data_IF_852317749161
#
_entry.id   IF_852317749161
#
_cell.length_a   1.000
_cell.length_b   1.000
_cell.length_c   1.000
_cell.angle_alpha   90.00
_cell.angle_beta   90.00
_cell.angle_gamma   90.00
#
_symmetry.space_group_name_H-M   'P 1'
#
loop_
_entity.id
_entity.type
_entity.pdbx_description
1 polymer ?
#
# COMPACT_ATOMS: atom_id res chain seq x y z
N UNK A 1 5.19 -12.75 1.23
CA UNK A 1 4.58 -11.11 1.91
C UNK A 1 5.36 -10.29 1.04
N UNK A 2 4.81 -9.29 1.01
CA UNK A 2 5.68 -8.05 -0.05
C UNK A 2 7.22 -8.10 0.74
N UNK A 3 8.14 -7.97 -0.13
CA UNK A 3 9.39 -7.61 -0.35
C UNK A 3 10.60 -8.45 1.06
N UNK A 4 9.80 -9.73 1.43
CA UNK A 4 10.66 -10.54 2.33
C UNK A 4 11.92 -10.95 1.36
N UNK A 5 12.14 -11.55 0.35
CA UNK A 5 13.26 -12.00 -0.54
C UNK A 5 14.52 -10.63 -0.48
N UNK A 6 13.96 -9.49 -0.86
CA UNK A 6 14.78 -8.62 -0.65
C UNK A 6 15.07 -7.79 0.99
N UNK A 7 14.15 -7.84 1.51
CA UNK A 7 14.51 -7.55 3.04
C UNK A 7 15.50 -9.07 3.69
N UNK A 8 15.71 -9.98 3.18
CA UNK A 8 16.56 -11.23 4.10
C UNK A 8 17.59 -10.70 3.41
N UNK A 9 18.01 -10.54 2.29
CA UNK A 9 18.92 -10.15 1.36
C UNK A 9 20.08 -9.00 2.43
N UNK A 10 19.00 -7.81 2.33
CA UNK A 10 19.81 -6.98 2.73
C UNK A 10 19.67 -7.21 4.42
N UNK A 11 19.22 -7.66 4.97
CA UNK A 11 19.75 -7.53 6.64
C UNK A 11 20.41 -8.97 6.98
N UNK A 12 21.12 -9.68 5.58
CA UNK A 12 21.97 -10.74 6.35
C UNK A 12 23.00 -9.93 5.73
N UNK A 13 23.35 -8.81 5.04
CA UNK A 13 24.12 -7.53 4.33
C UNK A 13 24.54 -6.65 5.85
N UNK A 14 23.42 -6.15 6.06
CA UNK A 14 23.66 -5.55 7.12
C UNK A 14 24.05 -5.89 8.40
N UNK A 15 23.81 -7.34 8.88
CA UNK A 15 24.52 -8.48 10.04
C UNK A 15 25.81 -8.19 9.97
N UNK A 16 26.13 -8.75 8.73
CA UNK A 16 27.41 -8.52 8.32
C UNK A 16 28.43 -7.48 8.97
N UNK A 17 28.00 -6.19 8.31
CA UNK A 17 28.33 -4.66 8.69
C UNK A 17 28.54 -4.67 9.91
N UNK A 18 26.91 -4.81 11.01
CA UNK A 18 27.18 -4.20 12.13
C UNK A 18 28.03 -5.55 13.05
N UNK A 19 28.34 -6.95 12.59
CA UNK A 19 29.30 -7.64 13.59
C UNK A 19 30.72 -7.11 13.22
N UNK A 20 31.27 -6.13 12.53
CA UNK A 20 32.38 -5.33 12.29
C UNK A 20 32.57 -4.60 13.19
N UNK A 21 33.74 -3.97 13.69
CA UNK A 21 33.73 -3.23 15.01
C UNK A 21 34.40 -1.68 14.76
N UNK A 22 35.28 -2.01 13.25
CA UNK A 22 35.72 -1.06 12.20
C UNK A 22 35.46 -1.69 11.08
N UNK A 23 35.27 -0.58 10.38
CA UNK A 23 35.03 -0.49 8.96
C UNK A 23 36.22 0.14 8.11
N UNK A 24 36.54 -0.87 7.27
CA UNK A 24 37.47 0.38 6.18
C UNK A 24 36.66 0.44 4.68
N UNK A 25 36.94 1.46 4.27
CA UNK A 25 36.17 2.21 2.54
C UNK A 25 36.02 0.78 1.36
N UNK A 26 36.77 -0.57 2.03
CA UNK A 26 37.09 -1.50 1.02
C UNK A 26 35.65 -3.20 1.47
N UNK A 27 35.32 -2.33 2.78
CA UNK A 27 33.99 -3.90 3.40
C UNK A 27 33.00 -2.85 2.76
N UNK A 28 32.79 -1.30 2.93
CA UNK A 28 31.89 -0.44 3.06
C UNK A 28 30.99 -0.52 1.03
N UNK A 29 32.51 -0.72 0.20
CA UNK A 29 32.32 -1.03 -0.98
C UNK A 29 31.81 -2.35 -1.75
N UNK A 30 32.49 -3.53 -0.68
CA UNK A 30 32.09 -4.74 -0.79
C UNK A 30 30.39 -4.89 -0.41
N UNK A 31 30.11 -4.31 0.86
CA UNK A 31 28.43 -4.35 0.78
C UNK A 31 27.16 -3.93 0.03
N UNK A 32 27.94 -2.65 -0.48
CA UNK A 32 27.20 -1.89 -1.12
C UNK A 32 26.96 -2.32 -2.78
N UNK A 33 28.37 -3.57 -2.88
CA UNK A 33 28.05 -4.13 -3.97
C UNK A 33 27.03 -5.37 -3.78
N UNK A 34 27.06 -6.13 -2.54
CA UNK A 34 26.24 -6.87 -2.80
C UNK A 34 24.25 -6.27 -3.07
N UNK A 35 24.42 -5.01 -1.92
CA UNK A 35 22.91 -4.21 -1.62
C UNK A 35 22.82 -3.31 -3.22
N UNK A 36 23.24 -3.48 -4.23
CA UNK A 36 23.25 -3.47 -5.74
C UNK A 36 22.42 -4.14 -6.12
N UNK A 37 23.54 -5.89 -6.17
CA UNK A 37 22.94 -6.67 -6.41
C UNK A 37 21.34 -7.18 -5.83
N UNK A 38 21.29 -7.56 -4.79
CA UNK A 38 20.15 -7.26 -4.13
C UNK A 38 18.43 -6.56 -4.78
N UNK A 39 19.34 -4.78 -4.99
CA UNK A 39 18.25 -4.48 -5.46
C UNK A 39 17.59 -4.67 -7.41
N UNK A 40 18.86 -5.30 -7.63
CA UNK A 40 18.72 -5.38 -9.10
C UNK A 40 17.92 -6.66 -9.24
N UNK A 41 18.18 -8.12 -8.25
CA UNK A 41 17.38 -8.94 -8.13
C UNK A 41 15.85 -9.03 -8.05
N UNK A 42 15.30 -7.55 -7.57
CA UNK A 42 14.52 -6.78 -6.98
C UNK A 42 13.71 -6.64 -8.08
N UNK A 43 14.16 -6.49 -9.00
CA UNK A 43 13.31 -5.75 -10.62
C UNK A 43 13.52 -4.15 -10.37
N UNK A 44 14.82 -3.59 -9.47
CA UNK A 44 14.52 -1.90 -9.37
C UNK A 44 15.49 -1.56 -10.63
N UNK A 45 15.38 -0.52 -10.51
CA UNK A 45 15.42 0.38 -12.72
C UNK A 45 17.02 0.53 -12.10
N UNK A 46 17.66 -0.22 -13.39
CA UNK A 46 19.34 0.04 -13.34
C UNK A 46 19.87 1.79 -13.05
N UNK A 47 19.14 2.23 -13.32
CA UNK A 47 19.60 3.57 -13.49
C UNK A 47 19.48 4.17 -12.06
N UNK A 48 18.37 3.67 -11.47
CA UNK A 48 17.76 4.05 -10.06
C UNK A 48 18.83 3.51 -9.16
N UNK A 49 19.17 2.23 -8.84
CA UNK A 49 20.31 1.31 -8.39
C UNK A 49 21.60 1.88 -8.43
N UNK A 50 21.27 2.37 -9.71
CA UNK A 50 23.46 3.24 -9.86
C UNK A 50 23.34 4.70 -9.48
N UNK A 51 22.38 5.27 -9.50
CA UNK A 51 22.31 6.66 -8.89
C UNK A 51 22.55 6.93 -7.59
N UNK A 52 21.37 5.42 -6.67
CA UNK A 52 21.64 5.01 -5.81
C UNK A 52 22.70 4.80 -4.70
N UNK A 53 23.01 3.64 -5.08
CA UNK A 53 24.24 2.70 -4.89
C UNK A 53 25.59 4.34 -4.61
N UNK A 54 25.66 4.92 -5.55
CA UNK A 54 26.75 6.28 -5.79
C UNK A 54 26.45 7.47 -5.05
N UNK A 55 25.29 7.18 -4.19
CA UNK A 55 24.54 8.85 -3.47
C UNK A 55 24.95 7.99 -2.23
N UNK A 56 24.90 6.66 -1.98
CA UNK A 56 25.12 5.91 -0.46
C UNK A 56 26.74 5.96 -0.31
N UNK A 57 27.73 5.29 -1.57
CA UNK A 57 29.07 5.46 -1.62
C UNK A 57 29.67 6.66 -1.09
N UNK A 58 29.51 7.71 -1.52
CA UNK A 58 29.79 8.79 -1.42
C UNK A 58 29.63 9.37 0.21
N UNK A 59 28.67 9.08 0.57
CA UNK A 59 27.89 9.81 2.22
C UNK A 59 28.72 8.49 3.35
N UNK A 60 28.60 7.11 2.61
CA UNK A 60 29.33 6.07 3.46
C UNK A 60 30.51 6.14 3.67
N UNK A 61 31.49 6.73 3.16
CA UNK A 61 33.07 6.42 2.90
C UNK A 61 33.20 7.90 3.65
N UNK A 62 32.74 9.15 4.19
CA UNK A 62 33.10 10.32 4.72
C UNK A 62 33.54 9.87 6.07
N UNK A 63 34.31 10.94 6.76
CA UNK A 63 35.73 10.49 7.16
C UNK A 63 34.59 10.36 8.81
N UNK A 64 33.75 11.45 8.90
CA UNK A 64 32.51 11.30 9.93
C UNK A 64 31.66 9.75 10.29
N UNK A 65 31.50 8.79 9.33
CA UNK A 65 31.20 7.63 9.22
C UNK A 65 32.01 7.01 9.99
N UNK A 66 33.59 7.23 8.64
CA UNK A 66 34.22 6.20 9.23
C UNK A 66 35.07 5.94 10.64
N UNK A 67 34.74 7.30 11.15
CA UNK A 67 35.85 7.69 12.98
C UNK A 67 34.82 6.81 13.63
N UNK A 68 33.31 7.07 13.33
CA UNK A 68 32.44 6.85 14.35
C UNK A 68 32.78 5.33 15.44
N UNK A 69 31.52 5.40 16.42
CA UNK A 69 32.00 4.41 17.01
C UNK A 69 31.28 3.21 16.54
N UNK A 70 30.21 3.74 15.87
CA UNK A 70 29.33 2.55 15.63
C UNK A 70 29.09 2.63 13.83
N UNK A 71 30.08 2.07 12.96
CA UNK A 71 30.68 2.92 11.47
C UNK A 71 29.22 1.93 10.96
N UNK A 72 28.87 0.82 11.07
CA UNK A 72 28.24 -0.43 10.29
C UNK A 72 26.19 0.11 10.69
N UNK A 73 26.06 0.82 11.86
CA UNK A 73 24.71 1.30 11.69
C UNK A 73 24.65 2.76 11.35
N UNK A 74 25.44 3.65 11.01
CA UNK A 74 25.82 5.17 9.89
C UNK A 74 25.43 4.36 8.94
N UNK A 75 26.15 3.69 7.98
CA UNK A 75 25.33 3.08 6.60
C UNK A 75 24.60 2.77 6.69
N UNK A 76 24.15 1.70 7.32
CA UNK A 76 22.85 1.60 7.65
C UNK A 76 21.76 2.86 7.39
N UNK A 77 22.25 3.54 8.08
CA UNK A 77 20.84 4.59 8.25
C UNK A 77 20.75 5.44 6.82
N UNK A 78 22.47 5.72 6.83
CA UNK A 78 22.38 6.18 5.13
C UNK A 78 21.73 5.75 4.21
N UNK A 79 21.59 4.44 3.81
CA UNK A 79 21.05 3.40 3.73
C UNK A 79 19.28 3.46 2.89
N UNK A 80 18.92 3.59 4.27
CA UNK A 80 17.33 4.01 4.78
C UNK A 80 17.01 5.24 4.26
N UNK A 81 17.81 6.34 4.66
CA UNK A 81 17.58 7.93 4.20
C UNK A 81 17.66 8.13 2.77
N UNK A 82 18.84 7.42 2.23
CA UNK A 82 18.83 7.38 0.44
C UNK A 82 17.12 6.78 0.16
N UNK A 83 16.87 5.67 0.68
CA UNK A 83 15.51 4.86 -0.09
C UNK A 83 14.13 5.50 0.39
N UNK A 84 14.34 6.31 1.62
CA UNK A 84 13.05 7.64 1.57
C UNK A 84 13.17 8.35 0.57
N UNK A 85 13.99 8.74 0.38
CA UNK A 85 14.57 10.11 -0.67
C UNK A 85 14.07 9.16 -2.31
N UNK A 86 14.36 8.54 -2.74
CA UNK A 86 14.40 7.64 -3.37
C UNK A 86 12.37 7.46 -3.69
N UNK A 87 12.10 7.12 -2.66
CA UNK A 87 10.20 6.89 -2.80
C UNK A 87 9.71 8.51 -2.96
N UNK A 88 10.39 9.69 -1.94
CA UNK A 88 9.83 11.13 -2.23
C UNK A 88 10.23 11.60 -1.02
N UNK A 89 10.55 11.10 0.00
CA UNK A 89 11.11 11.89 1.08
C UNK A 89 10.02 11.84 2.22
N UNK A 90 8.43 12.67 1.36
CA UNK A 90 7.43 13.12 2.01
C UNK A 90 6.08 12.38 1.64
N UNK A 91 5.09 12.13 2.93
CA UNK A 91 3.90 11.52 2.41
C UNK A 91 3.00 12.45 1.32
N UNK A 92 2.57 12.07 0.09
CA UNK A 92 1.82 13.35 -0.75
C UNK A 92 0.27 12.31 -0.86
N UNK A 93 -0.35 13.48 -0.17
CA UNK A 93 -2.00 13.38 -0.57
C UNK A 93 -2.37 13.51 -1.96
N UNK A 94 -3.67 13.22 -1.98
CA UNK A 94 -4.58 13.65 -3.31
C UNK A 94 -4.97 15.07 -3.17
N UNK A 95 -4.34 15.86 -4.12
CA UNK A 95 -5.22 17.67 -3.66
C UNK A 95 -6.60 17.62 -3.45
N UNK A 96 -7.60 17.80 -2.50
CA UNK A 96 -8.77 18.41 -3.05
C UNK A 96 -9.20 19.52 -3.07
N UNK A 97 -10.26 20.22 -3.70
CA UNK A 97 -10.80 21.28 -3.61
C UNK A 97 -11.35 21.30 -2.48
N UNK A 98 -11.67 23.09 -1.77
CA UNK A 98 -13.02 23.08 -0.94
C UNK A 98 -14.35 22.25 -1.06
N UNK A 99 -14.54 21.55 0.24
CA UNK A 99 -15.72 21.08 0.09
C UNK A 99 -17.13 21.62 -0.72
N UNK A 100 -17.22 22.80 -1.30
CA UNK A 100 -18.07 23.62 -1.87
C UNK A 100 -17.78 23.69 -3.55
N UNK A 101 -16.58 23.06 -3.69
CA UNK A 101 -16.23 23.30 -4.62
C UNK A 101 -16.29 21.11 -5.50
N UNK A 102 -16.33 20.90 -6.45
CA UNK A 102 -16.01 19.34 -6.75
C UNK A 102 -14.92 19.49 -7.38
N UNK A 103 -14.09 18.16 -6.71
CA UNK A 103 -12.85 17.88 -7.31
C UNK A 103 -13.03 16.50 -8.54
N UNK A 104 -12.82 16.80 -9.17
CA UNK A 104 -12.78 15.52 -10.74
C UNK A 104 -10.95 15.06 -10.77
N UNK A 105 -11.46 13.76 -10.03
CA UNK A 105 -10.26 12.59 -10.01
C UNK A 105 -10.24 11.82 -10.96
N UNK A 106 -9.76 11.68 -12.03
CA UNK A 106 -9.45 10.58 -13.25
C UNK A 106 -8.70 9.54 -12.72
N UNK A 107 -9.21 7.89 -12.82
CA UNK A 107 -8.55 6.82 -12.44
C UNK A 107 -8.34 6.08 -14.04
N UNK A 108 -6.49 5.94 -14.29
CA UNK A 108 -6.23 5.22 -15.45
C UNK A 108 -4.92 4.37 -15.27
N UNK A 109 -4.67 3.04 -16.14
CA UNK A 109 -3.77 2.60 -15.71
C UNK A 109 -4.20 1.53 -16.98
N UNK A 110 -3.81 0.32 -17.12
CA UNK A 110 -3.74 -1.22 -17.85
C UNK A 110 -5.09 -1.90 -17.49
N UNK A 111 -5.85 -3.03 -17.81
CA UNK A 111 -6.48 -3.82 -17.62
C UNK A 111 -5.61 -5.05 -16.59
N UNK A 112 -6.67 -5.44 -15.44
CA UNK A 112 -6.23 -5.93 -14.56
C UNK A 112 -5.08 -5.36 -13.36
N UNK A 113 -4.79 -4.12 -13.57
CA UNK A 113 -4.40 -3.16 -12.34
C UNK A 113 -4.85 -3.02 -11.36
N UNK A 114 -6.36 -3.18 -10.90
CA UNK A 114 -7.24 -3.10 -10.19
C UNK A 114 -7.84 -1.73 -10.29
N UNK A 115 -7.71 -0.88 -10.97
CA UNK A 115 -8.27 0.55 -10.98
C UNK A 115 -9.97 0.28 -10.26
N UNK A 116 -11.05 -0.47 -10.89
CA UNK A 116 -12.30 -0.29 -10.49
C UNK A 116 -12.27 -0.33 -9.13
N UNK A 117 -11.64 -1.51 -8.31
CA UNK A 117 -11.47 -2.29 -7.02
C UNK A 117 -11.04 -0.45 -6.15
N UNK A 118 -9.86 -0.29 -6.82
CA UNK A 118 -9.43 0.99 -5.92
C UNK A 118 -9.97 2.24 -6.22
N UNK A 119 -10.75 2.54 -7.30
CA UNK A 119 -11.51 3.64 -7.50
C UNK A 119 -12.58 3.20 -6.38
N UNK A 120 -13.38 2.60 -6.40
CA UNK A 120 -14.45 1.89 -4.79
C UNK A 120 -14.20 2.13 -3.29
N UNK A 121 -11.94 1.72 -3.56
CA UNK A 121 -11.35 1.92 -2.15
C UNK A 121 -11.42 3.25 -1.87
N UNK A 122 -10.79 4.34 -2.83
CA UNK A 122 -10.66 5.54 -2.94
C UNK A 122 -11.86 6.27 -2.50
N UNK A 123 -13.32 5.79 -2.85
CA UNK A 123 -13.98 6.44 -2.34
C UNK A 123 -14.36 6.53 -1.05
N UNK A 124 -14.48 5.27 -0.67
CA UNK A 124 -14.78 4.85 1.05
C UNK A 124 -14.14 5.68 1.80
N UNK A 125 -12.70 5.99 1.45
CA UNK A 125 -11.90 6.75 1.97
C UNK A 125 -12.17 8.09 1.87
N UNK A 126 -12.69 8.98 1.18
CA UNK A 126 -13.03 10.73 1.03
C UNK A 126 -14.51 10.63 1.70
N UNK A 127 -15.42 9.38 1.59
CA UNK A 127 -16.43 9.30 2.28
C UNK A 127 -16.16 9.62 3.82
N UNK A 128 -15.21 8.74 4.62
CA UNK A 128 -15.01 8.58 5.66
C UNK A 128 -14.03 10.16 6.04
N UNK A 129 -13.41 10.88 4.99
CA UNK A 129 -12.78 12.21 5.82
C UNK A 129 -14.05 13.50 5.37
N UNK A 130 -15.44 13.00 5.32
CA UNK A 130 -16.63 13.79 5.18
C UNK A 130 -17.10 14.05 3.83
N UNK A 131 -16.13 13.83 2.79
CA UNK A 131 -16.32 14.30 1.14
C UNK A 131 -17.91 13.15 0.81
N UNK A 132 -18.45 14.06 -0.28
CA UNK A 132 -19.34 13.43 -0.70
C UNK A 132 -19.14 12.94 -2.02
N UNK A 133 -18.56 11.66 -2.53
CA UNK A 133 -18.01 11.44 -3.57
C UNK A 133 -19.48 10.26 -4.44
N UNK A 134 -19.05 10.41 -5.57
CA UNK A 134 -19.78 9.78 -6.93
C UNK A 134 -18.46 9.49 -7.85
N UNK A 135 -18.54 8.03 -7.93
CA UNK A 135 -18.25 7.09 -8.94
C UNK A 135 -18.84 7.23 -10.32
N UNK A 136 -18.13 7.31 -11.17
CA UNK A 136 -18.84 7.24 -12.61
C UNK A 136 -17.96 6.48 -13.57
N UNK A 137 -18.97 5.48 -13.90
CA UNK A 137 -18.39 3.99 -15.08
C UNK A 137 -17.81 4.79 -16.12
N UNK A 138 -16.94 4.90 -16.75
CA UNK A 138 -16.90 5.40 -17.95
C UNK A 138 -15.82 4.02 -19.25
N UNK A 139 -15.82 3.08 -18.16
CA UNK A 139 -15.34 1.68 -18.94
C UNK A 139 -16.44 0.96 -19.18
N UNK A 140 -17.01 1.60 -20.90
CA UNK A 140 -18.29 1.30 -21.59
C UNK A 140 -17.77 0.17 -21.96
N UNK A 141 -16.85 -0.19 -22.26
CA UNK A 141 -16.18 -1.35 -23.27
C UNK A 141 -16.51 -2.94 -22.42
N UNK A 142 -16.67 -3.23 -21.12
CA UNK A 142 -16.73 -4.54 -20.80
C UNK A 142 -17.97 -3.98 -19.64
N UNK A 143 -19.10 -4.64 -19.81
CA UNK A 143 -20.37 -4.62 -18.55
C UNK A 143 -20.06 -5.17 -17.62
N UNK A 144 -19.73 -6.05 -17.75
CA UNK A 144 -18.95 -6.34 -16.05
C UNK A 144 -18.02 -5.65 -15.09
N UNK A 145 -17.69 -4.30 -15.92
CA UNK A 145 -16.74 -3.02 -14.86
C UNK A 145 -17.71 -2.54 -14.24
N UNK A 146 -18.53 -2.07 -15.26
CA UNK A 146 -19.94 -1.18 -14.65
C UNK A 146 -21.00 -2.16 -13.55
N UNK A 147 -20.97 -3.58 -13.96
CA UNK A 147 -21.17 -4.11 -12.62
C UNK A 147 -20.64 -3.92 -11.13
N UNK A 148 -18.93 -4.05 -12.01
CA UNK A 148 -17.92 -4.04 -10.30
C UNK A 148 -17.96 -3.23 -9.86
N UNK A 149 -18.08 -2.22 -10.59
CA UNK A 149 -17.75 -0.23 -10.04
C UNK A 149 -19.42 0.19 -9.10
N UNK A 150 -20.25 -0.85 -9.45
CA UNK A 150 -21.65 -0.56 -8.83
C UNK A 150 -21.63 -1.54 -7.57
N UNK A 151 -21.20 -2.44 -7.24
CA UNK A 151 -21.64 -3.73 -6.45
C UNK A 151 -20.33 -3.37 -5.13
N UNK A 152 -19.04 -2.65 -5.90
CA UNK A 152 -17.91 -2.50 -4.80
C UNK A 152 -18.59 -0.46 -4.09
N UNK A 153 -18.69 0.24 -5.26
CA UNK A 153 -19.58 1.10 -4.75
C UNK A 153 -20.84 1.71 -3.60
N UNK A 154 -21.71 0.37 -3.68
CA UNK A 154 -23.12 -0.17 -2.60
C UNK A 154 -21.97 -0.20 -1.79
N UNK A 155 -21.67 -1.04 -1.49
CA UNK A 155 -20.70 -1.59 -0.20
C UNK A 155 -19.47 -0.93 0.36
N UNK A 156 -19.18 0.55 -0.27
CA UNK A 156 -18.73 1.61 0.54
C UNK A 156 -20.00 2.56 1.17
N UNK A 157 -21.37 2.00 0.33
CA UNK A 157 -22.33 2.99 0.74
C UNK A 157 -22.08 4.49 -0.40
N UNK A 158 -21.48 4.72 -1.71
CA UNK A 158 -21.32 5.73 -2.88
C UNK A 158 -22.05 5.57 -3.51
N UNK A 159 -22.45 6.46 -4.26
CA UNK A 159 -23.29 5.83 -5.34
C UNK A 159 -22.48 5.97 -6.71
N UNK A 160 -23.18 5.14 -7.23
CA UNK A 160 -22.40 5.31 -9.25
C UNK A 160 -23.45 5.82 -10.42
N UNK A 161 -22.63 6.06 -10.53
CA UNK A 161 -23.04 6.92 -11.65
C UNK A 161 -22.94 6.31 -13.24
N UNK A 162 -23.82 5.93 -14.03
CA UNK A 162 -23.30 4.92 -15.52
C UNK A 162 -24.48 5.55 -16.40
N UNK A 163 -23.71 5.14 -17.63
CA UNK A 163 -25.02 5.55 -18.49
C UNK A 163 -25.24 4.29 -19.33
N UNK A 164 -24.79 3.03 -19.04
CA UNK A 164 -24.65 2.17 -19.80
C UNK A 164 -23.84 1.73 -21.13
N UNK A 165 -23.28 0.98 -21.63
CA UNK A 165 -22.28 1.27 -22.70
C UNK A 165 -23.08 1.46 -24.13
N UNK A 166 -23.61 2.25 -24.59
CA UNK A 166 -23.77 2.95 -25.66
C UNK A 166 -23.42 4.47 -25.55
N UNK A 167 -22.83 4.86 -24.82
CA UNK A 167 -22.33 6.33 -24.79
C UNK A 167 -21.11 6.71 -24.92
N UNK A 168 -20.40 7.47 -24.76
CA UNK A 168 -18.71 7.46 -25.48
C UNK A 168 -18.40 8.39 -23.53
N UNK A 169 -17.50 7.23 -23.26
CA UNK A 169 -17.11 7.91 -21.93
C UNK A 169 -16.60 9.34 -21.35
N UNK A 170 -16.37 10.50 -22.55
CA UNK A 170 -16.55 11.73 -22.19
C UNK A 170 -17.62 12.56 -22.27
N UNK A 171 -18.77 11.83 -22.92
CA UNK A 171 -20.47 12.27 -22.69
C UNK A 171 -20.42 12.01 -21.33
N UNK A 172 -20.46 10.72 -20.91
CA UNK A 172 -20.97 10.09 -19.10
C UNK A 172 -19.95 10.94 -18.44
N UNK A 173 -18.64 11.58 -18.58
CA UNK A 173 -18.04 11.91 -17.46
C UNK A 173 -19.00 13.41 -17.57
N UNK A 174 -19.18 14.29 -18.72
CA UNK A 174 -19.88 15.64 -18.62
C UNK A 174 -21.56 15.47 -17.84
N UNK A 175 -21.66 14.51 -18.39
CA UNK A 175 -23.12 14.13 -17.53
C UNK A 175 -23.24 14.02 -16.15
N UNK A 176 -22.20 13.04 -16.06
CA UNK A 176 -21.67 12.67 -14.28
C UNK A 176 -21.39 14.28 -13.40
N UNK A 177 -20.52 15.13 -14.06
CA UNK A 177 -20.11 16.34 -13.27
C UNK A 177 -21.74 16.98 -13.24
N UNK A 178 -22.19 17.68 -14.03
CA UNK A 178 -23.82 17.98 -14.30
C UNK A 178 -24.94 17.10 -13.11
N UNK A 179 -24.50 16.15 -12.77
CA UNK A 179 -25.09 15.32 -11.82
C UNK A 179 -25.20 15.56 -10.58
N UNK A 180 -23.42 15.69 -10.28
CA UNK A 180 -22.81 15.93 -8.94
C UNK A 180 -23.42 17.11 -8.51
N UNK A 181 -22.97 18.36 -9.81
CA UNK A 181 -23.57 20.01 -8.94
C UNK A 181 -25.23 19.90 -8.59
N UNK A 182 -26.07 18.82 -9.37
CA UNK A 182 -27.07 19.30 -8.84
C UNK A 182 -27.72 18.07 -7.97
N UNK A 183 -26.33 17.42 -7.20
CA UNK A 183 -26.77 16.64 -6.20
C UNK A 183 -25.66 16.81 -5.21
N UNK A 184 -25.46 18.01 -4.97
CA UNK A 184 -24.33 18.18 -3.89
C UNK A 184 -23.53 17.14 -3.85
N UNK A 185 -22.26 16.24 -4.89
CA UNK A 185 -21.34 15.55 -4.51
C UNK A 185 -20.32 16.95 -5.02
N UNK A 186 -19.34 16.55 -4.20
CA UNK A 186 -18.08 17.22 -3.83
C UNK A 186 -17.07 16.95 -4.70
N UNK A 187 -16.87 15.61 -4.56
CA UNK A 187 -15.80 14.40 -5.40
C UNK A 187 -16.16 13.62 -6.44
N UNK A 188 -15.84 13.46 -8.02
CA UNK A 188 -16.12 12.66 -8.77
C UNK A 188 -15.11 12.34 -9.38
N UNK A 189 -15.14 10.74 -9.39
CA UNK A 189 -14.08 9.97 -9.09
C UNK A 189 -14.69 9.06 -10.87
N UNK A 190 -13.83 9.29 -11.98
CA UNK A 190 -13.73 8.73 -12.92
C UNK A 190 -13.26 7.13 -13.06
N UNK A 191 -13.67 6.07 -13.24
CA UNK A 191 -13.51 4.70 -13.51
C UNK A 191 -12.96 4.44 -15.06
N UNK A 192 -12.54 4.63 -15.52
CA UNK A 192 -11.86 4.33 -17.02
C UNK A 192 -11.32 3.61 -17.87
N UNK A 193 -11.58 3.12 -18.66
CA UNK A 193 -11.26 2.03 -19.26
C UNK A 193 -9.89 1.37 -19.40
N UNK A 194 -9.64 0.09 -19.45
CA UNK A 194 -8.49 -0.16 -19.15
C UNK A 194 -7.96 -1.09 -20.50
N UNK A 195 -6.80 -1.19 -21.60
CA UNK A 195 -6.47 -1.88 -22.17
C UNK A 195 -5.25 -2.98 -21.46
N UNK A 196 -4.66 -4.11 -22.26
CA UNK A 196 -3.94 -5.29 -21.87
C UNK A 196 -2.39 -4.36 -21.78
N UNK A 197 -2.44 -3.30 -22.68
CA UNK A 197 -1.37 -3.13 -23.40
C UNK A 197 -1.40 -1.39 -23.38
N UNK A 198 -0.50 -0.42 -23.07
CA UNK A 198 -0.17 0.89 -23.48
C UNK A 198 -0.61 0.78 -25.04
N UNK A 199 -1.59 1.48 -25.34
CA UNK A 199 -1.92 1.89 -26.99
C UNK A 199 -2.25 3.50 -27.32
N UNK A 200 -2.53 3.48 -28.15
CA UNK A 200 -2.86 4.91 -29.08
C UNK A 200 -4.17 5.26 -28.45
N UNK A 201 -5.09 4.63 -29.06
CA UNK A 201 -6.63 4.85 -28.69
C UNK A 201 -6.88 4.92 -27.17
N UNK A 202 -6.73 3.93 -26.68
CA UNK A 202 -6.78 4.42 -25.07
C UNK A 202 -6.17 5.61 -24.17
N UNK A 203 -4.91 5.95 -25.01
CA UNK A 203 -4.12 7.18 -24.25
C UNK A 203 -5.15 8.58 -25.13
N UNK A 204 -5.40 8.50 -26.17
CA UNK A 204 -6.25 9.41 -26.88
C UNK A 204 -7.92 9.89 -26.19
N UNK A 205 -8.50 8.59 -25.61
CA UNK A 205 -9.49 8.54 -25.02
C UNK A 205 -9.27 9.46 -23.62
N UNK A 206 -8.23 9.35 -22.41
CA UNK A 206 -8.00 9.65 -21.60
C UNK A 206 -7.50 11.03 -22.21
N UNK A 207 -6.79 11.48 -22.80
CA UNK A 207 -6.74 13.21 -23.32
C UNK A 207 -7.97 13.78 -23.53
N UNK A 208 -8.89 12.96 -24.19
CA UNK A 208 -10.24 13.47 -24.84
C UNK A 208 -10.83 14.03 -23.60
N UNK A 209 -11.17 13.17 -22.25
CA UNK A 209 -11.57 13.14 -21.34
C UNK A 209 -11.15 14.79 -20.68
N UNK A 210 -9.84 14.71 -20.08
CA UNK A 210 -9.39 15.74 -19.74
C UNK A 210 -9.39 17.25 -20.32
N UNK A 211 -9.47 17.02 -21.84
CA UNK A 211 -9.69 18.47 -23.00
C UNK A 211 -11.10 18.92 -22.45
N UNK A 212 -12.41 17.83 -22.28
CA UNK A 212 -13.59 18.08 -22.56
C UNK A 212 -14.08 18.10 -21.29
N UNK A 213 -12.84 18.00 -19.71
CA UNK A 213 -13.82 17.91 -18.52
C UNK A 213 -12.65 18.36 -17.71
N UNK A 214 -12.41 19.22 -16.95
CA UNK A 214 -11.78 19.92 -15.94
C UNK A 214 -11.20 18.87 -15.05
N UNK A 215 -10.36 17.63 -15.52
CA UNK A 215 -9.86 16.65 -14.62
C UNK A 215 -9.10 17.20 -13.53
N UNK A 216 -8.76 17.51 -12.13
CA UNK A 216 -8.24 18.10 -11.19
C UNK A 216 -7.24 17.16 -11.25
N UNK A 217 -6.84 15.94 -11.00
CA UNK A 217 -6.15 15.00 -10.89
C UNK A 217 -6.11 13.64 -11.60
N UNK A 218 -4.95 13.51 -12.46
CA UNK A 218 -4.86 11.99 -12.84
C UNK A 218 -4.36 10.88 -12.19
N UNK A 219 -5.11 10.39 -11.64
CA UNK A 219 -4.06 8.81 -10.94
C UNK A 219 -4.12 7.66 -11.63
N UNK A 220 -2.80 7.11 -11.57
CA UNK A 220 -2.63 6.09 -12.11
C UNK A 220 -2.47 5.00 -11.30
N UNK A 221 -2.86 4.08 -11.69
CA UNK A 221 -3.14 2.47 -11.04
C UNK A 221 -2.12 1.07 -12.01
N UNK A 222 -1.17 0.72 -10.96
CA UNK A 222 -0.02 0.26 -11.43
C UNK A 222 -0.09 -1.25 -10.86
N UNK A 223 -0.32 -2.41 -11.41
CA UNK A 223 0.51 -3.64 -10.72
C UNK A 223 1.75 -3.76 -10.28
N UNK A 224 2.02 -4.01 -8.66
CA UNK A 224 3.30 -3.82 -8.53
C UNK A 224 4.55 -4.85 -9.27
N UNK A 225 2.84 -6.17 -9.10
CA UNK A 225 4.12 -7.59 -9.41
C UNK A 225 4.50 -7.33 -10.73
N UNK A 226 4.21 -6.68 -11.47
CA UNK A 226 4.78 -6.14 -12.98
C UNK A 226 6.25 -6.14 -13.01
N UNK A 227 6.88 -5.54 -12.12
CA UNK A 227 8.25 -5.41 -11.84
C UNK A 227 8.65 -3.74 -12.49
N UNK A 228 9.42 -4.06 -13.54
CA UNK A 228 9.63 -2.92 -14.35
C UNK A 228 8.81 -2.34 -15.76
N UNK A 229 7.92 -3.57 -15.82
CA UNK A 229 6.87 -3.24 -16.33
C UNK A 229 5.48 -2.04 -16.06
N UNK A 230 5.65 -2.41 -14.73
CA UNK A 230 4.77 -1.33 -13.76
C UNK A 230 5.52 0.56 -14.04
N UNK A 231 7.09 0.70 -14.06
CA UNK A 231 7.77 1.25 -14.32
C UNK A 231 7.43 2.17 -15.42
N UNK A 232 7.68 1.91 -16.64
CA UNK A 232 7.62 1.74 -18.39
C UNK A 232 6.23 2.10 -18.53
N UNK A 233 5.52 1.66 -17.65
CA UNK A 233 3.87 1.93 -17.94
C UNK A 233 3.54 3.54 -17.23
N UNK A 234 4.21 3.70 -16.23
CA UNK A 234 4.09 4.47 -15.44
C UNK A 234 4.93 6.01 -16.67
N UNK A 235 6.00 5.38 -16.81
CA UNK A 235 6.82 6.31 -17.34
C UNK A 235 5.82 6.59 -18.97
N UNK A 236 4.84 5.58 -19.71
CA UNK A 236 4.68 6.10 -20.81
C UNK A 236 3.13 7.07 -21.01
N UNK A 237 2.51 6.94 -19.46
CA UNK A 237 1.37 7.60 -18.81
C UNK A 237 1.50 8.89 -18.60
N UNK A 238 2.99 9.04 -18.22
CA UNK A 238 2.86 10.30 -17.71
C UNK A 238 3.72 11.54 -18.83
N UNK A 239 3.94 10.48 -19.64
CA UNK A 239 4.52 11.18 -20.85
C UNK A 239 3.62 11.96 -21.96
N UNK A 240 2.90 10.86 -21.99
CA UNK A 240 1.76 10.97 -23.25
C UNK A 240 0.12 11.58 -22.81
N UNK A 241 -0.07 11.26 -21.11
CA UNK A 241 -1.34 11.96 -20.42
C UNK A 241 -0.98 12.95 -19.65
N UNK A 242 -0.28 12.66 -18.69
CA UNK A 242 0.22 13.88 -17.53
C UNK A 242 -0.62 13.12 -16.64
N UNK A 243 0.40 12.11 -15.49
CA UNK A 243 -0.31 12.10 -14.59
C UNK A 243 -0.02 12.68 -13.02
N UNK A 244 -0.44 12.92 -12.36
CA UNK A 244 -0.14 13.45 -10.80
C UNK A 244 -0.22 12.83 -9.82
N UNK A 245 -0.17 11.53 -9.68
CA UNK A 245 0.35 10.52 -8.91
C UNK A 245 0.04 9.00 -9.39
N UNK A 246 0.65 7.97 -8.52
CA UNK A 246 0.47 6.48 -8.86
C UNK A 246 -0.42 5.83 -7.75
N UNK A 247 -1.06 4.88 -7.95
CA UNK A 247 -1.53 4.23 -6.89
C UNK A 247 -0.67 2.67 -7.12
N UNK A 248 0.08 2.38 -6.53
CA UNK A 248 0.46 0.67 -6.51
C UNK A 248 -0.47 -0.25 -5.74
N UNK A 249 -0.69 -1.29 -6.75
CA UNK A 249 -1.91 -2.29 -6.28
C UNK A 249 -1.11 -3.50 -6.10
N UNK A 250 -1.86 -4.92 -5.30
CA UNK A 250 -0.78 -6.15 -5.03
C UNK A 250 0.02 -6.41 -4.94
N UNK A 251 0.30 -5.45 -3.54
CA UNK A 251 1.59 -5.45 -2.73
C UNK A 251 1.63 -6.49 -1.80
N UNK A 252 0.94 -6.88 -0.85
CA UNK A 252 0.29 -8.30 -0.86
C UNK A 252 0.83 -9.94 -1.66
N UNK A 253 0.75 -9.69 -2.29
CA UNK A 253 1.41 -10.84 -3.48
C UNK A 253 2.93 -10.75 -3.56
N UNK A 254 3.36 -11.78 -4.08
CA UNK A 254 5.28 -11.58 -4.02
C UNK A 254 5.53 -10.85 -4.68
N UNK A 255 5.72 -9.55 -4.61
CA UNK A 255 6.27 -8.44 -5.13
C UNK A 255 7.83 -7.92 -4.56
N UNK A 256 8.49 -8.09 -5.68
CA UNK A 256 10.02 -8.10 -5.37
C UNK A 256 10.42 -6.52 -5.09
N UNK A 257 9.46 -5.70 -4.68
CA UNK A 257 9.71 -4.28 -4.40
C UNK A 257 10.41 -2.96 -5.63
N UNK A 258 10.68 -3.26 -6.59
CA UNK A 258 11.58 -2.64 -7.63
C UNK A 258 10.51 -1.71 -8.48
N UNK A 259 9.36 -1.62 -7.97
CA UNK A 259 8.15 -0.90 -8.66
C UNK A 259 8.32 0.82 -7.82
N UNK A 260 7.91 -0.09 -6.30
CA UNK A 260 7.69 1.14 -5.30
C UNK A 260 9.13 1.64 -5.35
N UNK A 261 10.03 1.11 -5.22
CA UNK A 261 11.73 1.91 -5.46
C UNK A 261 12.01 3.03 -6.67
N UNK A 262 11.28 2.86 -8.00
CA UNK A 262 11.56 3.29 -9.28
C UNK A 262 10.70 3.75 -9.83
N UNK A 263 9.34 4.04 -9.45
CA UNK A 263 8.34 4.57 -10.13
C UNK A 263 8.59 6.15 -9.68
N UNK A 264 8.66 6.42 -8.69
CA UNK A 264 9.18 8.07 -8.40
C UNK A 264 10.14 8.42 -8.80
N UNK A 265 11.72 7.92 -8.62
CA UNK A 265 12.68 7.71 -9.10
C UNK A 265 12.83 8.48 -10.68
N UNK A 266 11.63 7.72 -11.79
CA UNK A 266 11.70 7.83 -13.16
C UNK A 266 11.08 8.60 -13.47
N UNK A 267 9.80 8.70 -13.60
CA UNK A 267 8.65 9.61 -13.63
C UNK A 267 8.65 11.07 -13.09
N UNK A 268 9.02 11.00 -11.27
CA UNK A 268 8.84 12.52 -11.09
C UNK A 268 7.49 12.51 -10.09
N UNK A 269 6.60 11.15 -10.31
CA UNK A 269 5.74 11.35 -9.86
C UNK A 269 5.69 10.80 -7.96
N UNK A 270 4.49 11.23 -7.52
CA UNK A 270 4.36 10.52 -6.16
C UNK A 270 3.62 9.42 -6.01
N UNK A 271 4.24 7.98 -4.92
CA UNK A 271 3.24 7.23 -4.97
C UNK A 271 2.15 7.75 -3.82
N UNK A 272 0.65 7.81 -4.27
CA UNK A 272 0.08 7.89 -2.92
C UNK A 272 -0.80 7.31 -1.93
N UNK A 273 -1.09 5.77 -2.32
CA UNK A 273 -2.15 4.77 -1.93
C UNK A 273 -0.81 3.57 -2.24
N UNK A 274 -1.33 2.17 -1.28
CA UNK A 274 -0.61 1.03 -1.86
C UNK A 274 -1.77 0.22 -1.59
N UNK A 275 -2.27 -0.53 -2.08
CA UNK A 275 -2.88 -1.54 -2.18
C UNK A 275 -2.52 -3.17 -1.39
N UNK A 276 -2.88 -3.14 -0.59
CA UNK A 276 -2.33 -4.24 0.65
C UNK A 276 -3.32 -5.32 1.22
N UNK A 277 -4.08 -5.67 -0.11
CA UNK A 277 -5.30 -6.92 0.08
C UNK A 277 -6.48 -6.28 -0.86
N UNK A 278 -7.21 -7.77 -0.96
CA UNK A 278 -8.43 -7.36 -1.58
C UNK A 278 -9.82 -6.82 -0.96
N UNK A 279 -9.62 -6.36 0.45
CA UNK A 279 -10.74 -6.06 1.08
C UNK A 279 -10.98 -4.60 1.02
N UNK A 280 -11.93 -3.87 1.10
CA UNK A 280 -12.25 -2.45 0.53
C UNK A 280 -11.43 -1.52 1.50
N UNK A 281 -10.92 -2.29 2.34
CA UNK A 281 -10.08 -1.27 3.68
C UNK A 281 -8.54 -1.65 3.85
N UNK A 282 -8.03 -2.56 2.55
CA UNK A 282 -6.67 -2.69 2.28
C UNK A 282 -6.13 -1.35 1.15
N UNK A 283 -6.58 -0.31 1.09
CA UNK A 283 -5.84 0.77 0.34
C UNK A 283 -4.89 1.68 1.56
N UNK A 284 -4.03 1.60 1.54
CA UNK A 284 -3.17 2.43 2.80
C UNK A 284 -2.43 3.63 1.96
N UNK A 285 -2.36 4.63 2.75
CA UNK A 285 -1.73 6.02 2.51
C UNK A 285 -0.36 4.99 2.68
N UNK A 286 0.70 6.31 1.29
CA UNK A 286 2.00 5.82 1.57
C UNK A 286 2.57 6.45 2.07
N UNK A 287 3.82 6.06 2.71
CA UNK A 287 4.62 6.43 3.74
C UNK A 287 6.37 6.20 3.15
N UNK A 288 7.21 6.98 2.55
CA UNK A 288 8.52 6.80 2.30
C UNK A 288 9.22 6.19 3.29
N UNK A 289 9.11 6.37 4.59
CA UNK A 289 9.88 5.84 5.97
C UNK A 289 9.46 4.68 6.40
N UNK A 290 8.26 4.24 6.15
CA UNK A 290 7.42 3.21 6.90
C UNK A 290 8.08 2.09 5.42
N UNK A 291 7.26 2.31 4.34
CA UNK A 291 8.12 1.64 3.30
C UNK A 291 9.48 0.85 3.31
N UNK A 292 10.71 2.30 3.50
CA UNK A 292 11.78 2.08 3.99
C UNK A 292 11.99 0.99 4.93
N UNK A 293 11.66 1.46 5.62
CA UNK A 293 12.28 0.59 7.15
C UNK A 293 11.34 -1.39 6.55
N UNK A 294 10.06 -1.24 6.32
CA UNK A 294 9.86 -2.49 5.92
C UNK A 294 10.70 -3.42 4.74
N UNK A 295 11.24 -2.56 3.59
CA UNK A 295 12.43 -2.81 2.97
C UNK A 295 13.60 -3.33 3.45
N UNK A 296 13.98 -2.81 4.60
CA UNK A 296 14.94 -2.92 5.19
C UNK A 296 14.97 -4.11 6.43
N UNK A 297 13.56 -4.45 6.28
CA UNK A 297 13.37 -5.73 7.67
C UNK A 297 13.44 -5.01 8.95
N UNK A 298 13.19 -3.70 9.18
CA UNK A 298 13.46 -2.92 10.54
C UNK A 298 11.63 -2.82 11.09
N UNK A 299 11.29 -3.71 10.26
CA UNK A 299 9.60 -3.60 10.84
C UNK A 299 9.03 -2.09 10.68
N UNK A 300 7.39 -1.80 10.90
CA UNK A 300 6.55 -1.23 10.75
C UNK A 300 5.50 -1.26 11.81
N UNK A 301 6.28 -0.40 13.00
CA UNK A 301 5.58 -0.82 14.35
C UNK A 301 4.43 0.68 14.11
N UNK A 302 4.72 1.87 13.53
CA UNK A 302 3.66 2.84 13.58
C UNK A 302 2.87 2.19 13.02
N UNK A 303 2.45 1.91 11.88
CA UNK A 303 1.25 1.07 11.34
C UNK A 303 1.03 0.40 11.86
N UNK A 304 1.46 -0.48 12.87
CA UNK A 304 0.77 -1.58 13.99
C UNK A 304 0.04 -0.43 14.94
N UNK A 305 0.63 0.54 15.50
CA UNK A 305 -0.37 1.43 16.19
C UNK A 305 -1.42 1.66 15.50
N UNK A 306 -1.10 2.21 14.45
CA UNK A 306 -2.45 3.26 13.88
C UNK A 306 -3.57 2.61 13.33
N UNK A 307 -3.24 0.67 12.98
CA UNK A 307 -4.14 -0.15 12.95
C UNK A 307 -5.12 -0.26 14.39
N UNK A 308 -4.18 -0.66 15.44
CA UNK A 308 -4.98 -0.74 16.27
C UNK A 308 -5.60 0.30 17.13
N UNK A 309 -4.79 1.42 17.12
CA UNK A 309 -5.99 2.90 17.21
C UNK A 309 -7.47 2.96 16.50
N UNK A 310 -6.77 1.96 15.28
CA UNK A 310 -8.69 2.82 14.58
C UNK A 310 -9.70 1.47 14.79
N UNK A 311 -9.15 0.59 15.12
CA UNK A 311 -9.82 -0.59 15.41
C UNK A 311 -10.17 -0.68 16.93
N UNK A 312 -9.59 -0.13 17.91
CA UNK A 312 -9.65 -0.55 19.12
C UNK A 312 -10.31 0.68 19.78
N UNK A 313 -11.64 0.31 20.57
CA UNK A 313 -12.34 1.78 21.02
C UNK A 313 -11.57 1.34 22.19
N UNK A 314 -11.30 3.24 23.14
CA UNK A 314 -10.05 3.40 24.08
C UNK A 314 -10.74 2.53 25.14
N UNK A 315 -12.48 3.09 25.02
CA UNK A 315 -13.10 2.84 26.71
C UNK A 315 -13.25 1.21 26.37
N UNK A 316 -13.34 0.56 25.24
CA UNK A 316 -13.40 -0.98 25.32
C UNK A 316 -12.06 -1.52 26.18
N UNK A 317 -11.48 -0.79 25.54
CA UNK A 317 -9.69 -1.50 25.86
C UNK A 317 -9.42 -1.69 26.97
N UNK A 318 -9.83 -0.47 28.41
CA UNK A 318 -9.91 -0.16 29.02
C UNK A 318 -10.85 -1.06 29.83
N UNK A 319 -11.86 -1.32 29.60
CA UNK A 319 -12.95 -1.90 30.08
C UNK A 319 -12.27 -3.54 30.10
N UNK A 320 -11.72 -4.13 29.30
CA UNK A 320 -11.24 -5.40 29.13
C UNK A 320 -10.29 -5.68 29.93
N UNK A 321 -9.12 -4.85 30.05
CA UNK A 321 -8.17 -4.59 30.79
C UNK A 321 -8.65 -4.68 32.41
N UNK A 322 -9.09 -4.26 32.58
CA UNK A 322 -10.18 -4.30 34.24
C UNK A 322 -10.86 -5.85 34.46
N UNK A 323 -11.42 -5.66 33.24
CA UNK A 323 -11.91 -7.58 33.68
C UNK A 323 -11.03 -8.69 34.21
N UNK A 324 -9.74 -8.51 32.70
CA UNK A 324 -8.68 -9.28 33.22
C UNK A 324 -7.79 -9.21 34.81
N UNK A 325 -7.86 -8.04 34.62
CA UNK A 325 -7.26 -7.79 36.13
C UNK A 325 -8.03 -8.31 37.72
N UNK A 326 -9.40 -8.23 36.66
CA UNK A 326 -10.16 -9.16 38.00
C UNK A 326 -10.66 -10.55 38.19
N UNK A 327 -9.77 -10.79 36.97
CA UNK A 327 -9.96 -12.63 36.50
C UNK A 327 -11.67 -12.49 35.84
N UNK A 328 -12.50 -11.98 35.57
CA UNK A 328 -13.56 -12.13 34.91
C UNK A 328 -13.12 -12.27 33.39
N UNK A 329 -12.77 -12.17 32.53
CA UNK A 329 -12.37 -12.82 30.99
C UNK A 329 -13.00 -13.68 31.00
N UNK A 330 -13.67 -13.73 30.04
CA UNK A 330 -15.02 -14.76 29.60
C UNK A 330 -15.13 -14.84 28.50
N UNK A 331 -15.89 -16.33 27.99
CA UNK A 331 -15.61 -16.65 26.65
C UNK A 331 -16.05 -15.54 24.97
N UNK A 332 -16.86 -14.72 26.04
CA UNK A 332 -17.86 -13.81 24.78
C UNK A 332 -16.58 -12.87 24.68
N UNK A 333 -15.74 -12.58 25.87
CA UNK A 333 -14.97 -11.63 25.90
C UNK A 333 -13.46 -12.12 24.45
N UNK A 334 -13.61 -13.45 24.73
CA UNK A 334 -12.56 -13.67 24.17
C UNK A 334 -12.48 -14.03 22.11
N UNK A 335 -14.53 -13.92 22.22
CA UNK A 335 -14.78 -13.73 20.75
C UNK A 335 -14.22 -12.58 20.22
N UNK A 336 -14.61 -11.65 20.96
CA UNK A 336 -14.69 -10.29 20.75
C UNK A 336 -13.32 -9.95 20.65
N UNK A 337 -12.34 -10.76 21.38
CA UNK A 337 -10.85 -10.52 20.93
C UNK A 337 -10.28 -10.92 19.99
N UNK A 338 -10.75 -12.01 19.50
CA UNK A 338 -10.19 -12.89 18.11
C UNK A 338 -10.61 -12.17 16.92
N UNK A 339 -11.69 -11.64 17.31
CA UNK A 339 -12.76 -10.91 15.74
C UNK A 339 -12.07 -9.61 15.89
N UNK A 340 -11.21 -8.60 17.10
CA UNK A 340 -10.31 -7.29 16.51
C UNK A 340 -9.01 -8.41 16.21
N UNK A 341 -8.49 -8.89 16.63
CA UNK A 341 -7.54 -9.77 15.49
C UNK A 341 -7.63 -9.89 14.04
N UNK A 342 -8.40 -10.84 14.21
CA UNK A 342 -8.64 -10.89 12.42
C UNK A 342 -9.00 -9.74 11.90
N UNK A 343 -9.98 -8.71 11.96
CA UNK A 343 -9.72 -7.81 11.37
C UNK A 343 -8.85 -6.47 11.48
N UNK A 344 -7.58 -7.13 12.21
CA UNK A 344 -6.02 -5.73 12.12
C UNK A 344 -5.51 -6.51 11.24
N UNK A 345 -5.61 -7.79 10.73
CA UNK A 345 -5.15 -9.14 9.31
C UNK A 345 -4.58 -9.69 9.92
N UNK A 346 -5.31 -10.26 11.15
CA UNK A 346 -4.72 -11.40 11.13
C UNK A 346 -3.27 -11.59 11.87
N UNK A 347 -2.83 -12.50 12.74
CA UNK A 347 -1.75 -12.76 13.89
C UNK A 347 -0.23 -12.56 12.57
N UNK A 348 -0.41 -13.08 11.63
CA UNK A 348 0.52 -13.32 10.68
C UNK A 348 1.06 -11.74 10.17
N UNK A 349 -0.14 -11.15 10.13
CA UNK A 349 0.11 -9.52 9.33
C UNK A 349 0.84 -8.81 10.84
N UNK A 350 0.27 -8.65 11.90
CA UNK A 350 1.20 -8.15 13.16
C UNK A 350 2.29 -8.26 13.25
N UNK A 351 2.97 -10.31 13.44
CA UNK A 351 3.74 -10.64 13.66
C UNK A 351 4.64 -10.08 12.40
N UNK A 352 4.70 -9.73 11.04
CA UNK A 352 5.30 -8.84 10.10
C UNK A 352 5.69 -7.70 10.26
N UNK A 353 4.98 -6.47 11.22
CA UNK A 353 5.12 -5.36 11.74
C UNK A 353 6.56 -5.66 12.55
N UNK A 354 6.25 -6.26 13.34
CA UNK A 354 7.21 -6.14 15.05
C UNK A 354 8.40 -6.36 14.43
N UNK A 355 9.76 -5.37 14.56
CA UNK A 355 11.41 -5.31 14.62
C UNK A 355 11.35 -6.29 15.24
N UNK A 356 12.63 -7.43 14.69
CA UNK A 356 13.34 -8.44 15.14
C UNK A 356 12.48 -9.56 15.29
N UNK A 357 10.90 -9.94 14.91
CA UNK A 357 10.60 -10.99 14.85
C UNK A 357 10.65 -11.96 13.29
N UNK A 358 10.87 -11.06 12.19
CA UNK A 358 11.09 -11.52 11.32
C UNK A 358 11.98 -12.70 11.29
N UNK A 359 11.81 -14.32 10.64
CA UNK A 359 12.74 -15.25 10.78
C UNK A 359 13.72 -15.62 11.25
N UNK A 360 14.77 -14.38 11.33
CA UNK A 360 15.99 -14.70 11.81
C UNK A 360 16.90 -13.89 13.13
N UNK A 361 15.87 -13.61 14.33
CA UNK A 361 16.10 -13.07 15.30
C UNK A 361 15.85 -14.75 16.42
N UNK A 362 16.78 -14.55 17.23
CA UNK A 362 16.77 -15.94 18.51
C UNK A 362 15.96 -16.84 18.73
N UNK A 363 14.72 -16.55 17.97
CA UNK A 363 13.71 -17.60 18.42
C UNK A 363 13.84 -18.95 17.70
N UNK A 364 14.79 -19.86 17.75
CA UNK A 364 15.12 -20.88 16.63
C UNK A 364 14.47 -22.34 17.12
N UNK A 365 14.11 -22.01 18.55
CA UNK A 365 13.44 -22.85 19.08
C UNK A 365 11.82 -22.79 19.32
N UNK A 366 10.80 -21.82 18.87
CA UNK A 366 9.70 -21.41 19.12
C UNK A 366 8.89 -22.35 17.42
N UNK A 367 8.91 -23.67 17.25
CA UNK A 367 7.83 -23.65 16.27
C UNK A 367 6.77 -22.78 16.69
N UNK A 368 6.60 -22.06 15.45
CA UNK A 368 5.42 -21.25 15.47
C UNK A 368 4.58 -22.00 14.43
N UNK A 369 3.06 -22.67 14.62
CA UNK A 369 2.45 -22.66 13.77
C UNK A 369 2.53 -22.02 12.03
N UNK A 370 2.24 -22.46 11.10
CA UNK A 370 2.13 -21.77 9.53
C UNK A 370 0.76 -20.79 9.71
N UNK A 371 0.64 -19.57 8.85
CA UNK A 371 -0.65 -18.83 9.59
C UNK A 371 -1.89 -19.42 9.15
N UNK A 372 -2.04 -20.32 8.19
CA UNK A 372 -3.28 -21.12 7.79
C UNK A 372 -3.47 -22.13 8.85
N UNK A 373 -2.53 -22.81 10.07
CA UNK A 373 -2.78 -23.60 11.25
C UNK A 373 -2.93 -22.77 12.43
N UNK A 374 -2.65 -21.42 12.07
CA UNK A 374 -2.76 -20.40 13.52
C UNK A 374 -4.32 -19.86 13.17
N UNK A 375 -4.55 -19.71 12.01
CA UNK A 375 -6.40 -19.64 11.73
C UNK A 375 -7.34 -20.80 11.85
N UNK A 376 -6.93 -21.83 11.97
CA UNK A 376 -7.84 -22.87 11.73
C UNK A 376 -8.07 -23.43 12.89
N UNK A 377 -7.06 -23.28 13.80
CA UNK A 377 -6.60 -23.52 15.57
C UNK A 377 -7.79 -22.35 16.17
N UNK A 378 -7.57 -21.21 15.98
CA UNK A 378 -8.46 -20.13 15.84
C UNK A 378 -10.26 -20.45 15.99
N UNK A 379 -10.20 -20.67 14.43
CA UNK A 379 -12.04 -21.15 14.10
C UNK A 379 -12.24 -22.52 14.92
N UNK A 380 -11.63 -23.12 15.30
CA UNK A 380 -11.83 -24.75 15.93
C UNK A 380 -11.93 -24.30 17.28
N UNK A 381 -11.39 -23.27 18.09
CA UNK A 381 -11.53 -22.87 19.46
C UNK A 381 -13.18 -21.73 19.53
N UNK A 382 -13.26 -21.18 18.28
CA UNK A 382 -14.40 -20.52 18.12
C UNK A 382 -15.33 -21.36 18.09
N UNK A 383 -15.48 -22.36 17.03
CA UNK A 383 -16.66 -23.63 16.90
C UNK A 383 -16.70 -24.01 18.04
N UNK A 384 -15.89 -24.21 19.28
CA UNK A 384 -16.29 -25.08 19.96
C UNK A 384 -16.80 -24.05 21.34
N UNK A 385 -16.35 -23.37 21.22
CA UNK A 385 -17.16 -21.85 21.93
C UNK A 385 -18.59 -21.71 21.66
N UNK A 386 -19.14 -21.78 20.23
CA UNK A 386 -19.98 -21.68 19.72
C UNK A 386 -20.85 -23.08 19.97
N UNK A 387 -20.40 -24.03 20.27
CA UNK A 387 -21.09 -25.20 20.39
C UNK A 387 -21.33 -25.78 22.01
N UNK A 388 -20.68 -25.12 22.90
CA UNK A 388 -21.54 -25.13 24.61
C UNK A 388 -22.55 -24.88 24.34
N UNK A 389 -23.45 -25.65 25.05
CA UNK A 389 -24.60 -24.88 25.61
C UNK A 389 -24.70 -24.52 26.52
N UNK A 390 -26.07 -23.16 26.84
CA UNK A 390 -26.17 -22.51 27.73
C UNK A 390 -25.99 -22.78 29.11
N UNK A 391 -26.47 -23.81 29.76
CA UNK A 391 -25.86 -25.01 30.85
C UNK A 391 -24.43 -25.06 31.40
N UNK A 392 -23.52 -24.84 30.27
CA UNK A 392 -22.68 -25.51 30.86
C UNK A 392 -21.32 -24.27 30.22
N UNK A 393 -21.77 -22.82 30.09
CA UNK A 393 -21.09 -21.68 30.45
C UNK A 393 -20.96 -20.88 31.80
N UNK A 394 -21.73 -21.37 32.37
CA UNK A 394 -22.00 -20.86 34.20
C UNK A 394 -21.11 -21.96 35.03
N UNK A 395 -20.12 -22.80 34.96
CA UNK A 395 -19.23 -23.37 35.14
C UNK A 395 -18.34 -23.13 35.51
#
# INVERSE_FOLDING_TARGET
MAFDSLSEKLQNIFKNLRGKGRLSEADVKAALKEVKLALLEADVNFKVVKQFIKSVEERAIGQDVMSSLTPGQMVIKIVNEEMVSLMGSETTEIALKPGSEITVIMMAGLQGAGKTTTTAKLAGKFKAKGRKPLLVACDVYRPAAIEQLTINGNKQGVEVFSMGTNQKPVDIAKAAIAHAKNNDFNTVILDTAGRLHVDEDMMNELIEIKANVSVDQTILVVDSMTGQDAVNVASSFNEKVGIDGVILTKLDGDTRGGAALSIKAVTGKPILYVGMGEKLSDLEQFYPDRMASRILGMGDVLTLIEKAEAQIDADKAKEMEAKIKKAEFDFDDFLEYTGQIRNMGGIGSIMSMLPGMGLGGNMKNIQMPDEDEAEANLKRTEAIIHSCLLYTSDA
#
